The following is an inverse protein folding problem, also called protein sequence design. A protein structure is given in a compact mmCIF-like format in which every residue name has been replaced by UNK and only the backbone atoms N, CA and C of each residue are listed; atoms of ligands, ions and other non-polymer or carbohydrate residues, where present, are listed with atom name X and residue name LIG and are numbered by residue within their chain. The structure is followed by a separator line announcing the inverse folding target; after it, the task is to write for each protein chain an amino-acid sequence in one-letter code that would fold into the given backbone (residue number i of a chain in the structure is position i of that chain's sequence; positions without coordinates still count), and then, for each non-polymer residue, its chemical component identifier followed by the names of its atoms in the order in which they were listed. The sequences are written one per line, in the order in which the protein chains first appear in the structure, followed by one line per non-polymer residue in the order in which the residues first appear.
data_IF_287251117174
#
_entry.id   IF_287251117174
#
_cell.length_a   1.000
_cell.length_b   1.000
_cell.length_c   1.000
_cell.angle_alpha   90.00
_cell.angle_beta   90.00
_cell.angle_gamma   90.00
#
_symmetry.space_group_name_H-M   'P 1'
#
loop_
_entity.id
_entity.type
_entity.pdbx_description
1 polymer ?
#
# COMPACT_ATOMS: atom_id res chain seq x y z
N UNK A 1 73.59 -16.39 -12.16
CA UNK A 1 72.44 -14.99 -13.28
C UNK A 1 71.24 -15.83 -13.00
N UNK A 2 71.16 -17.59 -12.74
CA UNK A 2 69.85 -18.05 -12.98
C UNK A 2 68.80 -17.74 -11.60
N UNK A 3 69.62 -17.24 -10.41
CA UNK A 3 68.84 -17.32 -9.41
C UNK A 3 67.73 -15.86 -9.10
N UNK A 4 68.47 -15.07 -10.00
CA UNK A 4 68.01 -13.62 -9.76
C UNK A 4 66.50 -13.33 -10.31
N UNK A 5 66.65 -14.09 -11.50
CA UNK A 5 65.28 -14.16 -12.38
C UNK A 5 63.93 -14.81 -11.43
N UNK A 6 64.17 -15.86 -10.75
CA UNK A 6 63.04 -16.91 -9.77
C UNK A 6 63.05 -15.55 -8.96
N UNK A 7 63.20 -14.48 -8.41
CA UNK A 7 63.19 -14.01 -7.39
C UNK A 7 61.71 -12.32 -7.93
N UNK A 8 62.39 -12.02 -9.35
CA UNK A 8 61.50 -11.60 -9.97
C UNK A 8 59.95 -12.21 -10.50
N UNK A 9 60.15 -13.02 -10.84
CA UNK A 9 58.70 -13.78 -11.17
C UNK A 9 57.63 -13.92 -10.08
N UNK A 10 58.52 -14.61 -8.54
CA UNK A 10 58.15 -14.47 -7.30
C UNK A 10 57.74 -13.05 -7.39
N UNK A 11 57.61 -12.19 -7.10
CA UNK A 11 57.42 -11.15 -6.89
C UNK A 11 56.27 -10.18 -7.64
N UNK A 12 56.40 -10.63 -9.24
CA UNK A 12 55.32 -10.33 -9.62
C UNK A 12 53.91 -10.78 -10.11
N UNK A 13 54.61 -12.07 -9.38
CA UNK A 13 53.02 -13.07 -8.99
C UNK A 13 52.33 -12.71 -7.89
N UNK A 14 53.33 -12.47 -6.69
CA UNK A 14 52.91 -11.94 -5.75
C UNK A 14 51.53 -10.38 -5.44
N UNK A 15 52.29 -9.66 -6.86
CA UNK A 15 51.72 -8.22 -6.66
C UNK A 15 50.45 -8.73 -7.78
N UNK A 16 50.44 -9.35 -8.77
CA UNK A 16 49.40 -10.18 -9.14
C UNK A 16 48.17 -10.69 -9.14
N UNK A 17 48.54 -11.54 -7.94
CA UNK A 17 47.71 -12.10 -6.68
C UNK A 17 47.42 -10.80 -5.58
N UNK A 18 47.68 -9.75 -5.12
CA UNK A 18 47.45 -9.19 -4.41
C UNK A 18 46.84 -8.27 -5.22
N UNK A 19 46.62 -7.48 -6.85
CA UNK A 19 46.19 -6.77 -7.21
C UNK A 19 44.58 -7.78 -7.91
N UNK A 20 44.75 -8.81 -7.87
CA UNK A 20 43.36 -9.66 -7.88
C UNK A 20 42.46 -10.15 -6.97
N UNK A 21 43.21 -9.90 -5.53
CA UNK A 21 42.99 -10.57 -4.21
C UNK A 21 42.54 -8.84 -3.70
N UNK A 22 42.90 -8.29 -4.07
CA UNK A 22 42.79 -6.10 -3.94
C UNK A 22 41.40 -5.74 -4.39
N UNK A 23 41.34 -6.32 -5.84
CA UNK A 23 39.42 -5.88 -6.50
C UNK A 23 38.93 -6.81 -6.49
N UNK A 24 38.77 -7.22 -5.09
CA UNK A 24 37.05 -7.76 -4.89
C UNK A 24 36.84 -6.48 -4.26
N UNK A 25 35.90 -5.44 -4.82
CA UNK A 25 35.50 -4.97 -3.99
C UNK A 25 34.16 -5.71 -4.14
N UNK A 26 33.49 -6.18 -3.41
CA UNK A 26 32.46 -6.53 -2.90
C UNK A 26 31.25 -5.57 -3.68
N UNK A 27 30.92 -6.06 -4.83
CA UNK A 27 29.93 -5.08 -5.38
C UNK A 27 28.56 -5.38 -4.19
N UNK A 28 28.92 -4.62 -3.10
CA UNK A 28 27.46 -4.44 -2.51
C UNK A 28 26.69 -3.83 -3.31
N UNK A 29 26.06 -4.79 -4.07
CA UNK A 29 24.43 -4.02 -5.30
C UNK A 29 23.51 -3.32 -3.80
N UNK A 30 23.91 -2.36 -3.29
CA UNK A 30 23.42 -1.60 -2.69
C UNK A 30 22.23 -0.61 -3.39
N UNK A 31 20.97 -0.65 -3.44
CA UNK A 31 19.79 -0.61 -4.16
C UNK A 31 20.36 0.73 -4.12
N UNK A 32 20.27 2.25 -5.69
CA UNK A 32 19.86 3.61 -5.42
C UNK A 32 18.56 3.41 -5.22
N UNK A 33 18.54 3.99 -3.44
CA UNK A 33 17.52 4.20 -2.80
C UNK A 33 16.98 5.34 -3.56
N UNK A 34 16.61 5.83 -4.14
CA UNK A 34 15.63 6.76 -5.20
C UNK A 34 14.52 6.29 -5.16
N UNK A 35 13.94 6.67 -3.90
CA UNK A 35 12.40 6.92 -3.42
C UNK A 35 11.61 7.71 -4.12
N UNK A 36 11.38 7.53 -5.56
CA UNK A 36 11.53 8.49 -7.10
C UNK A 36 9.88 8.50 -7.14
N UNK A 37 9.16 7.91 -6.75
CA UNK A 37 7.69 7.74 -6.61
C UNK A 37 7.09 7.58 -5.57
N UNK A 38 7.67 7.59 -3.95
CA UNK A 38 6.82 7.50 -3.10
C UNK A 38 6.45 8.65 -2.08
N UNK A 39 5.21 8.71 -1.74
CA UNK A 39 4.30 9.72 -1.09
C UNK A 39 4.47 9.35 0.28
N UNK A 40 5.50 10.40 1.16
CA UNK A 40 5.47 10.02 3.04
C UNK A 40 4.86 11.39 3.40
N UNK A 41 3.88 10.92 4.55
CA UNK A 41 3.79 11.60 5.60
C UNK A 41 4.26 12.15 6.55
N UNK A 42 4.39 13.36 6.56
CA UNK A 42 5.06 13.92 8.03
C UNK A 42 4.61 15.05 9.01
N UNK A 43 5.19 15.26 9.98
CA UNK A 43 4.60 16.30 10.34
C UNK A 43 5.30 17.29 10.42
N UNK A 44 4.93 18.93 11.12
CA UNK A 44 5.67 20.18 10.88
C UNK A 44 6.34 19.36 12.19
N UNK A 45 7.70 19.36 11.91
CA UNK A 45 8.65 19.23 12.87
C UNK A 45 9.43 18.21 12.64
N UNK A 46 9.01 17.17 11.93
CA UNK A 46 9.64 16.24 11.12
C UNK A 46 10.48 15.96 10.75
N UNK A 47 11.58 14.92 11.30
CA UNK A 47 13.16 15.47 10.50
C UNK A 47 13.12 13.95 9.09
N UNK A 48 13.72 14.36 7.92
CA UNK A 48 13.70 13.25 7.22
C UNK A 48 15.09 12.93 7.06
N UNK A 49 14.88 11.45 7.17
CA UNK A 49 16.37 10.66 7.64
C UNK A 49 16.34 10.18 5.90
N UNK A 50 17.56 11.17 5.23
CA UNK A 50 17.87 10.09 3.95
C UNK A 50 19.17 9.61 3.58
N UNK A 51 19.40 9.84 5.19
CA UNK A 51 20.61 8.66 5.02
C UNK A 51 22.31 9.36 4.88
N UNK A 52 22.30 10.51 5.40
CA UNK A 52 23.39 11.62 4.66
C UNK A 52 24.49 11.16 5.01
N UNK A 53 24.91 10.19 6.00
CA UNK A 53 25.98 9.58 6.42
C UNK A 53 26.58 8.85 5.52
N UNK A 54 26.04 7.72 4.52
CA UNK A 54 25.88 6.57 3.35
C UNK A 54 26.13 7.73 2.35
N UNK A 55 25.59 9.13 1.89
CA UNK A 55 26.25 10.16 0.76
C UNK A 55 27.53 10.80 1.06
N UNK A 56 27.85 10.97 2.43
CA UNK A 56 29.21 11.79 3.04
C UNK A 56 30.14 10.72 2.46
N UNK A 57 30.06 9.05 2.89
CA UNK A 57 31.24 8.06 2.16
C UNK A 57 31.38 8.07 1.27
N UNK A 58 30.22 7.64 0.06
CA UNK A 58 30.43 7.66 -1.23
C UNK A 58 30.55 9.07 -2.08
N UNK A 59 30.00 10.27 -1.55
CA UNK A 59 30.33 11.18 -2.31
C UNK A 59 31.23 12.24 -1.47
N UNK A 60 32.33 12.96 -1.77
CA UNK A 60 32.82 14.20 -0.96
C UNK A 60 31.85 15.51 -1.40
N UNK A 61 31.01 15.72 -0.18
CA UNK A 61 30.11 16.88 -0.35
C UNK A 61 30.83 17.81 0.95
N UNK A 62 30.67 19.10 1.01
CA UNK A 62 30.47 20.43 2.05
C UNK A 62 29.52 20.90 2.01
N UNK A 63 28.48 20.75 1.28
CA UNK A 63 27.29 21.87 1.48
C UNK A 63 26.30 20.76 0.89
N UNK A 64 24.93 21.19 1.23
CA UNK A 64 23.83 20.54 1.16
C UNK A 64 22.86 21.70 0.93
N UNK A 65 22.10 21.58 -0.69
CA UNK A 65 21.25 22.80 -1.38
C UNK A 65 19.61 21.74 -1.23
N UNK A 66 18.90 22.54 -1.12
CA UNK A 66 17.56 21.18 -1.13
C UNK A 66 16.98 22.39 -2.41
N UNK A 67 15.83 21.47 -2.93
CA UNK A 67 15.32 22.23 -4.04
C UNK A 67 13.53 21.26 -3.73
N UNK A 68 12.49 22.66 -2.99
CA UNK A 68 10.89 22.24 -3.23
C UNK A 68 10.53 23.08 -4.08
N UNK A 69 9.55 21.80 -4.20
CA UNK A 69 8.51 22.05 -5.38
C UNK A 69 7.25 22.30 -4.16
N UNK A 70 6.76 23.69 -4.11
CA UNK A 70 5.62 23.75 -3.27
C UNK A 70 4.09 23.63 -3.75
N UNK A 71 2.91 23.07 -3.01
CA UNK A 71 1.85 22.88 -3.38
C UNK A 71 0.58 23.26 -2.38
N UNK A 72 0.20 24.52 -2.70
CA UNK A 72 -0.95 25.12 -1.79
C UNK A 72 -2.52 24.83 -2.48
N UNK A 73 -2.93 24.06 -1.02
CA UNK A 73 -4.12 23.82 -0.86
C UNK A 73 -5.68 25.07 -0.79
N UNK A 74 -5.84 25.68 -1.35
CA UNK A 74 -6.69 26.59 -1.26
C UNK A 74 -8.05 26.71 -1.10
N UNK A 75 -8.92 26.29 0.02
CA UNK A 75 -10.13 25.70 0.65
C UNK A 75 -10.55 26.31 2.11
N UNK A 76 -11.37 25.61 2.13
CA UNK A 76 -12.11 26.62 3.63
C UNK A 76 -12.02 24.88 4.30
N UNK A 77 -11.03 25.01 5.34
CA UNK A 77 -10.73 23.26 5.61
C UNK A 77 -11.67 22.93 6.95
N UNK A 78 -12.34 23.80 7.15
CA UNK A 78 -13.63 23.77 8.37
C UNK A 78 -15.16 22.90 7.36
N UNK A 79 -15.13 23.09 6.43
CA UNK A 79 -16.60 22.33 5.36
C UNK A 79 -16.11 21.49 4.38
N UNK A 80 -15.42 21.02 4.64
CA UNK A 80 -15.02 19.66 3.79
C UNK A 80 -13.86 19.90 2.93
N UNK A 81 -12.75 18.95 2.58
CA UNK A 81 -11.85 18.85 1.69
C UNK A 81 -12.02 19.06 0.39
N UNK A 82 -13.69 19.01 0.32
CA UNK A 82 -14.45 19.04 -1.19
C UNK A 82 -13.86 20.43 -1.99
N UNK A 83 -13.29 21.48 -1.06
CA UNK A 83 -13.21 22.63 -1.74
C UNK A 83 -12.07 23.47 -2.00
N UNK A 84 -11.51 22.47 -2.12
CA UNK A 84 -9.36 22.69 -1.91
C UNK A 84 -8.89 22.53 -3.83
N UNK A 85 -8.12 23.77 -4.19
CA UNK A 85 -7.71 24.06 -5.45
C UNK A 85 -6.17 24.13 -5.19
N UNK A 86 -5.45 22.80 -5.88
CA UNK A 86 -4.21 22.58 -5.51
C UNK A 86 -3.05 23.91 -6.61
N UNK A 87 -2.45 24.62 -6.35
CA UNK A 87 -1.34 25.26 -7.53
C UNK A 87 -0.17 25.15 -6.54
N UNK A 88 0.75 25.44 -7.61
CA UNK A 88 2.25 25.36 -7.21
C UNK A 88 2.36 26.35 -7.13
N UNK A 89 3.01 26.44 -6.08
CA UNK A 89 4.15 27.69 -5.72
C UNK A 89 5.49 27.58 -5.58
N UNK A 90 6.01 28.98 -6.40
CA UNK A 90 7.68 28.32 -6.50
C UNK A 90 7.86 29.57 -5.24
N UNK A 91 8.08 28.58 -3.94
CA UNK A 91 8.67 29.21 -2.52
C UNK A 91 9.10 28.08 -1.81
N UNK A 92 10.29 28.09 -1.35
CA UNK A 92 10.85 27.48 -0.54
C UNK A 92 10.11 27.21 0.89
N UNK A 93 9.35 27.07 1.17
CA UNK A 93 8.34 27.07 2.52
C UNK A 93 8.15 26.35 3.60
N UNK A 94 7.75 24.99 3.30
CA UNK A 94 7.65 23.47 4.03
C UNK A 94 8.92 23.01 4.60
N UNK A 95 9.76 23.08 3.80
CA UNK A 95 11.19 22.63 4.20
C UNK A 95 12.58 23.58 4.55
N UNK A 96 12.98 23.11 5.60
CA UNK A 96 14.34 24.02 6.00
C UNK A 96 15.65 22.79 6.70
N UNK A 97 16.86 23.30 5.66
CA UNK A 97 17.94 22.39 6.57
C UNK A 97 18.68 23.11 7.65
N UNK A 98 18.87 22.46 8.29
CA UNK A 98 19.37 23.01 9.57
C UNK A 98 20.74 23.09 9.50
N UNK A 99 21.40 23.62 10.73
CA UNK A 99 23.13 23.66 10.91
C UNK A 99 23.53 22.10 10.67
N UNK A 100 23.33 20.57 10.86
CA UNK A 100 23.79 19.63 10.58
C UNK A 100 23.44 19.50 9.32
N UNK A 101 22.49 20.02 8.40
CA UNK A 101 22.10 19.47 6.98
C UNK A 101 20.71 18.33 7.13
N UNK A 102 20.27 18.25 8.12
CA UNK A 102 19.20 17.49 8.07
C UNK A 102 17.81 18.27 7.90
N UNK A 103 17.11 17.63 7.00
CA UNK A 103 16.15 18.74 6.36
C UNK A 103 14.70 18.03 7.23
N UNK A 104 14.33 19.38 7.63
CA UNK A 104 13.20 19.50 8.75
C UNK A 104 11.66 20.23 8.19
N UNK A 105 10.52 19.48 8.31
CA UNK A 105 9.11 20.27 8.01
C UNK A 105 9.10 21.22 8.66
N UNK A 106 8.61 22.46 8.50
CA UNK A 106 8.50 23.80 9.07
C UNK A 106 7.16 24.14 8.93
N UNK A 107 6.01 23.66 7.94
CA UNK A 107 5.01 24.31 7.40
C UNK A 107 4.13 22.97 6.71
N UNK A 108 2.64 22.99 7.23
CA UNK A 108 1.43 21.98 6.80
C UNK A 108 1.58 22.01 5.37
N UNK A 109 1.57 21.30 4.53
CA UNK A 109 1.20 21.61 2.95
C UNK A 109 1.83 20.85 2.47
N UNK A 110 1.73 20.44 0.56
CA UNK A 110 2.28 19.67 -0.07
C UNK A 110 3.64 19.85 -0.74
N UNK A 111 4.46 19.15 -0.58
CA UNK A 111 5.65 19.38 -1.60
C UNK A 111 7.05 18.10 -1.77
N UNK A 112 7.21 18.06 -3.12
CA UNK A 112 8.26 17.85 -3.84
C UNK A 112 9.74 17.91 -3.49
N UNK A 113 10.49 17.02 -2.90
CA UNK A 113 11.51 17.14 -1.88
C UNK A 113 12.82 16.58 -3.08
N UNK A 114 14.17 17.60 -3.53
CA UNK A 114 14.82 16.92 -4.01
C UNK A 114 16.09 17.34 -3.01
N UNK A 115 17.15 17.17 -2.90
CA UNK A 115 18.36 17.33 -2.44
C UNK A 115 19.75 17.38 -3.41
N UNK A 116 20.63 18.04 -3.40
CA UNK A 116 21.69 18.27 -4.38
C UNK A 116 22.91 18.34 -3.47
N UNK A 117 24.04 17.72 -3.15
CA UNK A 117 24.83 17.73 -2.94
C UNK A 117 26.00 18.44 -3.66
N UNK A 118 27.02 19.34 -3.18
CA UNK A 118 28.06 20.03 -3.86
C UNK A 118 28.83 20.51 -2.70
N UNK A 119 30.62 20.46 -3.53
CA UNK A 119 31.52 20.40 -2.80
C UNK A 119 32.60 21.39 -3.42
N UNK A 120 33.10 23.14 -2.55
CA UNK A 120 33.51 23.89 -3.24
C UNK A 120 32.98 24.21 -4.37
N UNK A 121 31.37 24.52 -4.34
CA UNK A 121 30.37 25.13 -5.47
C UNK A 121 30.29 24.10 -6.20
N UNK A 122 30.76 23.25 -6.75
CA UNK A 122 30.79 22.16 -7.50
C UNK A 122 29.23 21.13 -7.50
N UNK A 123 28.15 21.27 -8.20
CA UNK A 123 27.62 20.17 -8.24
C UNK A 123 28.16 18.48 -8.03
N UNK A 124 28.05 17.28 -7.12
CA UNK A 124 28.17 16.21 -7.08
C UNK A 124 26.76 15.50 -7.64
N UNK A 125 26.06 15.60 -7.03
CA UNK A 125 24.73 14.58 -7.55
C UNK A 125 23.65 15.34 -7.13
N UNK A 126 22.30 14.79 -7.29
CA UNK A 126 21.02 14.97 -7.12
C UNK A 126 20.01 13.46 -6.52
N UNK A 127 19.59 13.53 -5.68
CA UNK A 127 18.43 12.79 -5.16
C UNK A 127 17.15 13.37 -5.29
N UNK A 128 16.45 12.27 -5.65
CA UNK A 128 14.90 13.09 -5.70
C UNK A 128 14.43 12.24 -4.89
N UNK A 129 13.76 12.84 -3.21
CA UNK A 129 13.48 12.47 -2.00
C UNK A 129 11.76 11.96 -2.26
N UNK A 130 11.18 12.02 -3.20
CA UNK A 130 9.91 11.82 -4.00
C UNK A 130 8.57 12.84 -2.72
N UNK A 131 7.64 12.62 -2.67
CA UNK A 131 6.46 14.10 -2.80
C UNK A 131 6.11 13.38 -1.03
N UNK A 132 6.00 14.54 -0.50
CA UNK A 132 5.95 14.89 0.85
C UNK A 132 4.58 15.31 1.23
N UNK A 133 3.74 14.71 2.25
CA UNK A 133 2.10 15.14 2.87
C UNK A 133 2.49 16.00 4.09
N UNK A 134 3.21 16.79 4.27
CA UNK A 134 3.39 17.49 5.23
C UNK A 134 1.88 18.05 6.52
N UNK A 135 1.58 17.86 7.53
CA UNK A 135 0.50 17.97 8.44
C UNK A 135 0.52 18.87 9.64
N UNK A 136 0.42 19.83 9.55
CA UNK A 136 0.45 21.01 10.70
C UNK A 136 -0.81 20.49 11.64
N UNK A 137 -0.44 19.43 12.70
CA UNK A 137 -1.37 19.22 13.75
C UNK A 137 -0.48 19.55 15.19
N UNK A 138 -1.24 20.70 15.69
CA UNK A 138 -0.26 21.64 16.68
C UNK A 138 -1.14 21.05 17.80
N UNK A 139 -2.17 20.19 17.72
CA UNK A 139 -2.88 19.57 18.81
C UNK A 139 -2.68 17.77 19.00
N UNK A 140 -1.68 17.42 17.94
CA UNK A 140 -1.31 16.28 17.74
C UNK A 140 0.04 16.29 19.27
N UNK A 141 -0.31 15.00 20.03
CA UNK A 141 0.63 14.83 21.12
C UNK A 141 1.41 13.63 19.65
N UNK A 142 2.27 14.06 19.45
CA UNK A 142 3.60 13.82 18.50
C UNK A 142 3.87 12.54 19.06
N UNK A 143 3.55 12.15 20.38
CA UNK A 143 4.88 10.62 21.12
C UNK A 143 3.83 9.81 20.46
N UNK A 144 5.09 8.39 19.81
CA UNK A 144 4.57 7.59 19.41
C UNK A 144 3.86 6.58 20.53
N UNK A 145 2.45 5.92 20.68
CA UNK A 145 2.44 5.17 21.74
C UNK A 145 2.43 4.10 21.34
N UNK A 146 2.44 2.98 21.91
CA UNK A 146 2.63 1.69 22.13
C UNK A 146 1.54 1.05 22.40
N UNK A 147 0.66 0.05 21.58
CA UNK A 147 -0.17 -0.34 21.71
C UNK A 147 0.12 -2.16 21.90
N UNK A 148 -0.61 -2.83 23.14
CA UNK A 148 -0.77 -3.99 23.01
C UNK A 148 -1.95 -4.50 23.99
N UNK A 149 -1.97 -5.76 24.15
CA UNK A 149 -3.79 -5.95 24.41
C UNK A 149 -4.01 -5.59 25.37
N UNK A 150 -3.68 -4.69 26.67
CA UNK A 150 -4.37 -4.10 27.51
C UNK A 150 -4.76 -2.51 27.33
N UNK A 151 -4.21 -1.73 26.18
CA UNK A 151 -4.22 -0.60 25.74
C UNK A 151 -5.12 -0.49 24.18
N UNK A 152 -5.22 -1.01 23.12
CA UNK A 152 -5.03 -1.55 22.16
C UNK A 152 -6.54 -0.22 21.65
N UNK A 153 -7.39 -0.76 22.27
CA UNK A 153 -8.74 -0.11 22.06
C UNK A 153 -9.44 1.12 22.86
N UNK A 154 -8.46 1.14 23.96
CA UNK A 154 -8.98 2.72 24.40
C UNK A 154 -8.17 4.06 24.04
N UNK A 155 -6.29 3.13 23.67
CA UNK A 155 -5.63 4.38 23.05
C UNK A 155 -5.83 5.15 22.01
N UNK A 156 -6.98 4.16 21.06
CA UNK A 156 -7.02 4.25 20.07
C UNK A 156 -8.73 5.33 19.71
N UNK A 157 -8.72 4.69 20.14
CA UNK A 157 -10.84 5.30 21.19
C UNK A 157 -10.52 6.60 21.23
N UNK A 158 -9.58 7.00 22.49
CA UNK A 158 -9.43 8.28 22.93
C UNK A 158 -8.66 9.27 21.94
N UNK A 159 -7.55 8.95 21.59
CA UNK A 159 -7.08 9.68 20.76
C UNK A 159 -6.81 8.59 19.01
N UNK A 160 -7.98 9.30 17.86
CA UNK A 160 -8.58 8.45 17.31
C UNK A 160 -7.43 8.90 15.67
N UNK A 161 -6.69 10.36 16.10
CA UNK A 161 -5.68 10.87 15.55
C UNK A 161 -4.40 10.87 15.91
N UNK A 162 -4.33 9.83 16.70
CA UNK A 162 -2.97 9.47 17.17
C UNK A 162 -1.98 8.98 16.67
N UNK A 163 -0.81 8.82 16.71
CA UNK A 163 0.66 7.80 16.48
C UNK A 163 0.82 7.27 16.89
N UNK A 164 0.62 5.64 16.76
CA UNK A 164 0.37 4.25 17.32
C UNK A 164 1.61 3.31 16.92
N UNK A 165 2.23 2.29 17.67
CA UNK A 165 2.60 1.32 16.52
C UNK A 165 2.30 0.19 18.08
N UNK A 166 2.35 -1.12 17.25
CA UNK A 166 2.31 -2.34 17.78
C UNK A 166 3.60 -2.45 18.40
N UNK A 167 2.78 -3.59 19.70
CA UNK A 167 4.23 -3.42 20.82
C UNK A 167 4.09 -5.09 21.15
N UNK A 168 3.45 -5.47 20.66
CA UNK A 168 3.04 -7.39 21.03
C UNK A 168 1.74 -7.75 19.92
N UNK A 169 1.54 -9.34 19.82
CA UNK A 169 0.15 -9.34 19.28
C UNK A 169 -1.26 -9.06 20.04
N UNK A 170 -2.16 -8.37 19.34
CA UNK A 170 -3.20 -8.25 19.72
C UNK A 170 -4.56 -9.07 20.01
N UNK A 171 -4.49 -9.56 20.77
CA UNK A 171 -5.97 -11.43 20.81
C UNK A 171 -7.43 -10.57 20.72
N UNK A 172 -8.08 -11.52 19.84
CA UNK A 172 -9.51 -11.21 19.85
C UNK A 172 -10.53 -10.47 21.17
N UNK A 173 -9.94 -11.02 22.21
CA UNK A 173 -10.63 -10.72 23.18
C UNK A 173 -10.17 -8.98 23.56
N UNK A 174 -9.11 -8.25 23.50
CA UNK A 174 -8.54 -7.18 23.16
C UNK A 174 -8.95 -5.66 22.24
N UNK A 175 -9.72 -6.29 21.09
CA UNK A 175 -10.46 -5.77 19.86
C UNK A 175 -11.77 -5.75 20.29
N UNK A 176 -11.75 -3.89 20.60
CA UNK A 176 -13.37 -3.66 20.36
C UNK A 176 -13.53 -2.96 19.35
N UNK A 177 -14.51 -2.65 18.37
CA UNK A 177 -15.17 -2.19 17.25
C UNK A 177 -14.61 -0.51 17.59
N UNK A 178 -13.31 0.03 16.90
CA UNK A 178 -13.41 1.05 16.69
C UNK A 178 -14.00 2.37 15.45
N UNK A 179 -14.71 3.31 16.45
CA UNK A 179 -16.01 3.66 15.11
C UNK A 179 -15.14 4.69 14.35
N UNK A 180 -13.88 5.13 14.28
CA UNK A 180 -13.67 5.99 13.54
C UNK A 180 -12.08 6.14 13.78
N UNK A 181 -10.89 6.79 12.79
CA UNK A 181 -9.65 6.67 12.91
C UNK A 181 -9.23 7.15 11.69
N UNK A 182 -7.99 8.38 12.16
CA UNK A 182 -7.40 9.47 11.25
C UNK A 182 -6.51 9.61 11.56
N UNK A 183 -5.75 9.11 12.36
CA UNK A 183 -4.13 8.58 12.98
C UNK A 183 -3.25 7.90 12.19
N UNK A 184 -2.44 7.54 12.62
CA UNK A 184 -0.80 6.64 12.37
C UNK A 184 -0.85 5.16 12.98
N UNK A 185 -0.79 4.34 12.45
CA UNK A 185 -0.46 2.86 12.70
C UNK A 185 0.49 2.38 12.27
N UNK A 186 1.48 1.64 12.67
CA UNK A 186 3.08 1.18 12.26
C UNK A 186 2.69 -0.13 13.15
N UNK A 187 3.40 -1.12 12.25
CA UNK A 187 3.86 -2.41 12.66
C UNK A 187 5.21 -3.05 11.90
N UNK A 188 6.14 -2.27 12.35
CA UNK A 188 7.13 -2.49 12.22
C UNK A 188 7.58 -4.35 12.22
N UNK A 189 7.29 -4.79 13.39
CA UNK A 189 8.00 -5.89 13.99
C UNK A 189 6.66 -6.87 13.86
N UNK A 190 5.86 -6.96 12.75
CA UNK A 190 4.83 -7.54 12.24
C UNK A 190 4.40 -8.45 13.53
N UNK A 191 3.52 -8.05 14.22
CA UNK A 191 2.82 -8.12 15.45
C UNK A 191 1.23 -8.81 14.69
N UNK A 192 0.03 -9.71 15.38
CA UNK A 192 -0.48 -10.24 14.63
C UNK A 192 -2.09 -9.72 15.30
N UNK A 193 -2.76 -9.30 14.71
CA UNK A 193 -4.71 -8.92 15.36
C UNK A 193 -5.32 -9.95 14.84
N UNK A 194 -6.08 -10.44 16.05
CA UNK A 194 -6.81 -11.55 15.46
C UNK A 194 -8.43 -11.13 16.08
N UNK A 195 -9.12 -11.28 14.54
CA UNK A 195 -10.60 -10.38 14.88
C UNK A 195 -11.39 -11.88 14.82
N UNK A 196 -12.01 -12.14 16.12
CA UNK A 196 -12.99 -13.07 16.31
C UNK A 196 -14.58 -12.61 16.64
N UNK A 197 -15.32 -12.55 15.32
CA UNK A 197 -16.83 -12.63 15.47
C UNK A 197 -17.10 -11.00 16.19
N UNK A 198 -17.41 -10.28 15.69
CA UNK A 198 -18.55 -9.02 16.25
C UNK A 198 -19.68 -9.55 15.84
N UNK A 199 -20.61 -11.10 16.83
CA UNK A 199 -22.13 -11.41 15.98
C UNK A 199 -22.36 -10.33 17.09
N UNK A 200 -22.72 -9.06 16.25
CA UNK A 200 -23.39 -8.13 17.33
C UNK A 200 -24.68 -7.36 15.59
N UNK A 201 -25.89 -6.92 16.45
CA UNK A 201 -26.66 -6.15 15.60
C UNK A 201 -26.17 -4.81 14.72
N UNK A 202 -25.31 -4.70 14.66
CA UNK A 202 -24.42 -3.61 14.11
C UNK A 202 -24.22 -3.82 12.37
N UNK A 203 -24.61 -2.98 11.58
CA UNK A 203 -24.95 -2.91 9.96
C UNK A 203 -23.52 -2.73 9.28
N UNK A 204 -22.25 -2.57 10.41
CA UNK A 204 -20.82 -2.04 9.36
C UNK A 204 -19.60 -2.72 10.08
N UNK A 205 -18.98 -3.63 9.54
CA UNK A 205 -17.97 -4.68 10.30
C UNK A 205 -16.59 -3.95 9.81
N UNK A 206 -15.96 -4.38 10.69
CA UNK A 206 -14.41 -4.55 10.34
C UNK A 206 -13.73 -3.97 11.85
N UNK A 207 -12.19 -3.83 11.78
CA UNK A 207 -11.22 -3.86 13.41
C UNK A 207 -11.79 -2.14 13.23
N UNK A 208 -11.94 -1.21 12.13
CA UNK A 208 -12.41 0.28 12.06
C UNK A 208 -13.69 0.49 11.67
N UNK A 209 -14.33 0.95 11.92
CA UNK A 209 -16.03 1.50 11.15
C UNK A 209 -15.55 1.94 9.83
N UNK A 210 -14.97 3.26 10.28
CA UNK A 210 -14.54 4.61 9.17
C UNK A 210 -12.83 4.88 9.50
N UNK A 211 -12.26 4.67 8.30
CA UNK A 211 -11.05 5.38 8.35
C UNK A 211 -11.29 6.45 6.67
N UNK A 212 -10.89 7.65 8.08
CA UNK A 212 -10.73 8.77 7.07
C UNK A 212 -9.49 10.00 7.02
N UNK A 213 -8.68 9.76 5.98
CA UNK A 213 -6.85 10.34 6.52
C UNK A 213 -6.22 9.73 6.86
N UNK A 214 -6.35 8.15 7.07
CA UNK A 214 -5.35 7.65 8.09
C UNK A 214 -4.39 6.80 7.28
N UNK A 215 -2.79 6.77 7.83
CA UNK A 215 -1.60 6.19 7.40
C UNK A 215 -1.91 4.69 8.34
N UNK A 216 -1.92 3.44 7.30
CA UNK A 216 -1.64 2.38 8.34
C UNK A 216 -0.75 1.36 7.57
N UNK A 217 0.19 0.85 7.99
CA UNK A 217 0.65 0.53 7.73
C UNK A 217 1.97 -0.92 8.26
N UNK A 218 1.55 -1.96 7.62
CA UNK A 218 1.93 -3.11 8.14
C UNK A 218 1.00 -4.14 9.10
N UNK A 219 0.49 -3.65 9.22
CA UNK A 219 -0.84 -4.46 9.94
C UNK A 219 -1.06 -5.60 9.81
N UNK A 220 -0.88 -6.56 10.34
CA UNK A 220 -1.51 -8.26 9.93
C UNK A 220 -2.56 -8.82 10.68
N UNK A 221 -3.79 -8.84 10.06
CA UNK A 221 -4.95 -9.49 10.51
C UNK A 221 -4.96 -10.88 10.38
N UNK A 222 -5.12 -11.99 11.08
CA UNK A 222 -5.06 -13.54 11.25
C UNK A 222 -5.87 -14.19 11.47
N UNK A 223 -6.43 -15.26 11.59
CA UNK A 223 -7.47 -16.23 11.85
C UNK A 223 -8.59 -15.54 12.63
N UNK A 224 -8.95 -15.07 11.37
CA UNK A 224 -10.06 -14.24 11.78
C UNK A 224 -11.37 -14.39 11.01
N UNK A 225 -12.25 -14.23 11.51
CA UNK A 225 -14.01 -14.70 11.34
C UNK A 225 -14.63 -13.70 11.13
N UNK A 226 -15.13 -13.36 10.16
CA UNK A 226 -16.58 -12.44 10.24
C UNK A 226 -17.91 -12.84 9.59
N UNK A 227 -18.99 -13.33 10.79
CA UNK A 227 -20.06 -13.28 10.46
C UNK A 227 -21.67 -12.37 10.43
N UNK A 228 -21.90 -12.03 9.15
CA UNK A 228 -22.83 -10.86 9.44
C UNK A 228 -24.14 -11.42 10.23
N UNK A 229 -24.79 -10.75 11.24
CA UNK A 229 -25.94 -11.07 11.88
C UNK A 229 -27.26 -10.75 11.05
N UNK A 230 -28.05 -11.52 10.99
CA UNK A 230 -29.27 -10.89 10.98
C UNK A 230 -29.49 -9.33 10.66
N UNK A 231 -29.49 -8.20 9.41
CA UNK A 231 -30.07 -6.95 9.96
C UNK A 231 -31.63 -7.00 9.39
N UNK A 232 -32.61 -6.49 9.87
CA UNK A 232 -33.13 -5.50 8.99
C UNK A 232 -33.23 -4.98 7.66
N UNK A 233 -33.87 -5.37 6.74
CA UNK A 233 -33.71 -5.24 5.08
C UNK A 233 -33.25 -3.23 4.98
N UNK A 234 -33.04 -2.79 5.93
CA UNK A 234 -33.34 -1.35 5.39
C UNK A 234 -31.96 -0.31 5.50
N UNK A 235 -30.45 -1.33 6.07
CA UNK A 235 -29.85 -0.30 5.95
C UNK A 235 -28.31 -1.26 5.35
N UNK A 236 -27.61 -0.10 4.32
CA UNK A 236 -26.76 -0.72 3.78
C UNK A 236 -25.36 -1.22 4.58
N UNK A 237 -25.43 -2.03 4.92
CA UNK A 237 -23.99 -2.98 5.66
C UNK A 237 -22.83 -2.95 4.35
N UNK A 238 -22.03 -2.67 5.10
CA UNK A 238 -20.38 -2.25 4.59
C UNK A 238 -19.24 -3.53 5.42
N UNK A 239 -18.50 -4.38 5.40
CA UNK A 239 -17.62 -5.05 5.72
C UNK A 239 -16.41 -5.67 5.37
N UNK A 240 -15.46 -5.18 6.42
CA UNK A 240 -14.01 -5.90 5.86
C UNK A 240 -13.23 -5.82 6.98
N UNK A 241 -12.41 -6.77 7.00
CA UNK A 241 -11.48 -6.64 7.97
C UNK A 241 -10.65 -5.65 9.09
N UNK A 242 -10.35 -4.85 7.89
CA UNK A 242 -9.73 -3.85 8.53
C UNK A 242 -10.70 -2.76 8.42
N UNK A 243 -11.36 -2.13 7.94
CA UNK A 243 -12.84 -1.25 7.71
C UNK A 243 -13.87 -2.12 6.92
N UNK A 244 -14.73 -1.26 7.70
CA UNK A 244 -16.43 -0.86 6.92
C UNK A 244 -16.11 0.21 5.66
N UNK A 245 -15.34 1.54 5.86
CA UNK A 245 -15.07 2.46 4.85
C UNK A 245 -13.69 2.53 5.03
N UNK A 246 -13.43 3.25 3.82
CA UNK A 246 -11.98 3.33 3.80
C UNK A 246 -12.20 5.01 3.01
N UNK A 247 -11.63 5.87 3.41
CA UNK A 247 -11.92 7.42 2.92
C UNK A 247 -10.77 7.51 2.74
N UNK A 248 -9.84 8.54 1.44
CA UNK A 248 -8.58 9.21 1.49
C UNK A 248 -7.31 8.89 2.42
N UNK A 249 -7.22 7.62 2.44
CA UNK A 249 -6.39 6.94 3.50
C UNK A 249 -5.13 6.22 2.65
N UNK A 250 -3.81 5.62 3.40
CA UNK A 250 -2.50 5.39 2.52
C UNK A 250 -2.99 4.13 3.75
N UNK A 251 -3.21 2.83 2.82
CA UNK A 251 -3.04 1.75 3.42
C UNK A 251 -1.95 0.86 3.03
N UNK A 252 -0.90 0.37 3.39
CA UNK A 252 0.41 -0.07 3.00
C UNK A 252 0.64 -1.70 3.58
N UNK A 253 1.55 -2.11 3.22
CA UNK A 253 2.01 -3.67 3.75
C UNK A 253 0.72 -4.16 4.83
N UNK A 254 0.01 -4.41 4.27
CA UNK A 254 -1.69 -4.86 5.19
C UNK A 254 -1.75 -5.95 4.72
N UNK A 255 -1.83 -6.81 5.77
CA UNK A 255 -2.33 -8.43 5.18
C UNK A 255 -3.23 -9.21 6.00
N UNK A 256 -4.34 -9.55 5.05
CA UNK A 256 -5.64 -10.14 5.75
C UNK A 256 -5.35 -11.87 5.71
N UNK A 257 -5.52 -12.82 6.55
CA UNK A 257 -5.57 -14.26 6.86
C UNK A 257 -7.29 -14.27 7.63
N UNK A 258 -8.39 -15.00 7.04
CA UNK A 258 -9.77 -15.22 7.44
C UNK A 258 -10.78 -15.28 6.87
N UNK A 259 -11.98 -15.65 7.06
CA UNK A 259 -13.27 -16.21 6.39
C UNK A 259 -14.44 -14.89 6.55
N UNK A 260 -15.15 -14.58 5.78
CA UNK A 260 -16.25 -13.41 5.64
C UNK A 260 -17.26 -15.03 5.25
N UNK A 261 -18.68 -15.60 5.83
CA UNK A 261 -18.85 -16.59 5.92
C UNK A 261 -20.76 -16.23 6.31
N UNK A 262 -21.26 -15.65 5.43
CA UNK A 262 -22.62 -14.86 5.26
C UNK A 262 -23.76 -16.48 5.23
N UNK A 263 -24.52 -16.32 6.17
CA UNK A 263 -25.81 -17.98 5.67
C UNK A 263 -27.23 -17.34 6.01
N UNK A 264 -27.25 -15.62 6.02
CA UNK A 264 -28.13 -15.07 5.86
C UNK A 264 -28.90 -14.74 5.12
N UNK A 265 -29.97 -14.98 4.28
CA UNK A 265 -30.30 -13.97 2.82
C UNK A 265 -30.71 -12.96 3.15
N UNK A 266 -29.89 -11.48 2.50
CA UNK A 266 -31.06 -10.60 2.50
C UNK A 266 -30.03 -9.63 3.35
N UNK A 267 -29.15 -9.67 4.40
CA UNK A 267 -28.43 -9.44 5.50
C UNK A 267 -27.44 -7.92 5.03
N UNK A 268 -26.36 -8.43 3.98
CA UNK A 268 -24.98 -7.37 3.37
C UNK A 268 -24.88 -7.37 2.09
N UNK A 269 -24.87 -5.88 1.57
CA UNK A 269 -24.45 -5.30 0.78
C UNK A 269 -22.93 -5.43 0.34
N UNK A 270 -22.18 -4.80 1.01
CA UNK A 270 -20.98 -4.78 0.29
C UNK A 270 -19.98 -5.17 1.09
N UNK A 271 -18.89 -6.33 0.53
CA UNK A 271 -18.01 -7.28 1.33
C UNK A 271 -16.91 -7.15 0.52
N UNK A 272 -15.54 -6.86 1.45
CA UNK A 272 -14.17 -6.78 1.30
C UNK A 272 -13.62 -7.72 1.85
N UNK A 273 -12.47 -8.24 1.73
CA UNK A 273 -11.46 -9.19 2.34
C UNK A 273 -10.77 -8.02 3.28
N UNK A 274 -10.83 -7.09 2.77
CA UNK A 274 -10.04 -5.73 3.52
C UNK A 274 -10.72 -5.00 4.32
N UNK A 275 -11.24 -4.47 3.19
CA UNK A 275 -12.15 -2.70 2.85
C UNK A 275 -13.86 -3.13 2.91
N UNK A 276 -14.76 -3.17 3.02
CA UNK A 276 -16.10 -2.84 2.53
C UNK A 276 -16.29 -1.90 0.93
N UNK A 277 -16.05 -0.52 1.79
CA UNK A 277 -16.43 0.60 0.89
C UNK A 277 -15.31 1.49 1.06
N UNK A 278 -14.61 2.01 -0.02
CA UNK A 278 -13.28 2.85 -0.31
C UNK A 278 -13.44 4.31 -1.22
N UNK A 279 -13.40 5.36 -0.96
CA UNK A 279 -13.19 6.32 -1.49
C UNK A 279 -12.10 6.94 -1.34
N UNK A 280 -10.92 6.97 -2.61
CA UNK A 280 -10.19 8.16 -3.22
C UNK A 280 -9.07 7.55 -1.43
N UNK A 281 -8.91 6.12 -1.38
CA UNK A 281 -7.56 5.55 -0.99
C UNK A 281 -6.80 4.94 -1.98
N UNK A 282 -5.14 4.81 -1.60
CA UNK A 282 -4.17 4.18 -1.80
C UNK A 282 -4.39 2.52 -0.96
N UNK A 283 -3.91 2.10 -1.85
CA UNK A 283 -3.47 1.08 -1.54
C UNK A 283 -1.98 -0.33 -2.09
N UNK A 284 -0.84 -0.41 -1.15
CA UNK A 284 0.16 -0.89 -1.42
C UNK A 284 -0.01 -1.73 -0.78
N UNK A 285 0.97 -3.04 -1.55
CA UNK A 285 1.13 -4.30 -0.85
C UNK A 285 0.64 -4.79 0.22
N UNK A 286 -0.33 -4.95 -0.42
CA UNK A 286 -2.37 -5.42 0.44
C UNK A 286 -2.29 -6.86 -0.17
N UNK A 287 -2.59 -7.70 0.74
CA UNK A 287 -2.97 -9.20 0.48
C UNK A 287 -4.32 -9.22 1.39
N UNK A 288 -4.86 -10.38 0.84
CA UNK A 288 -5.77 -10.64 1.20
C UNK A 288 -6.11 -12.81 1.25
N UNK A 289 -6.10 -13.53 2.16
CA UNK A 289 -6.26 -15.00 2.19
C UNK A 289 -7.40 -15.39 2.94
N UNK A 290 -7.87 -16.24 2.33
CA UNK A 290 -8.95 -16.96 2.86
C UNK A 290 -10.63 -17.35 1.69
N UNK A 291 -11.82 -17.47 2.56
CA UNK A 291 -13.20 -17.73 2.57
C UNK A 291 -13.96 -16.10 2.29
N UNK A 292 -14.67 -15.81 1.06
CA UNK A 292 -15.60 -15.35 1.12
C UNK A 292 -16.46 -15.85 0.53
N UNK A 293 -17.62 -16.16 1.27
CA UNK A 293 -19.01 -16.62 0.88
C UNK A 293 -20.39 -15.96 1.98
N UNK A 294 -21.60 -15.92 0.96
CA UNK A 294 -22.43 -16.13 1.50
C UNK A 294 -23.15 -14.91 0.56
N UNK A 295 -24.74 -14.54 0.75
CA UNK A 295 -25.53 -14.06 -0.30
C UNK A 295 -25.42 -12.37 0.26
N UNK A 296 -24.59 -11.61 -0.88
CA UNK A 296 -24.36 -10.79 -0.97
C UNK A 296 -23.90 -9.59 -2.27
N UNK A 297 -24.91 -8.40 -1.98
CA UNK A 297 -24.88 -7.59 -3.88
C UNK A 297 -23.63 -7.32 -4.21
N UNK A 298 -21.96 -7.41 -3.32
CA UNK A 298 -20.81 -6.71 -4.34
C UNK A 298 -20.00 -7.71 -3.52
N UNK A 299 -19.29 -8.59 -3.62
CA UNK A 299 -18.07 -8.76 -3.25
C UNK A 299 -16.71 -8.90 -4.03
N UNK A 300 -15.55 -8.13 -3.03
CA UNK A 300 -14.25 -8.12 -3.95
C UNK A 300 -13.32 -8.87 -3.07
N UNK A 301 -12.57 -9.43 -3.55
CA UNK A 301 -11.54 -10.57 -2.44
C UNK A 301 -10.29 -9.06 -1.76
N UNK A 302 -10.31 -7.97 -2.05
CA UNK A 302 -9.65 -6.84 -1.17
C UNK A 302 -10.76 -5.72 -1.27
N UNK A 303 -11.50 -5.54 -1.94
CA UNK A 303 -12.62 -4.27 -1.56
C UNK A 303 -13.68 -4.57 -2.18
N UNK A 304 -14.56 -4.28 -1.76
CA UNK A 304 -16.28 -4.86 -2.24
C UNK A 304 -16.86 -3.58 -3.01
N UNK A 305 -17.04 -2.39 -2.59
CA UNK A 305 -17.34 -1.02 -3.44
C UNK A 305 -15.94 0.16 -3.70
N UNK A 306 -15.37 0.47 -4.89
CA UNK A 306 -14.75 1.42 -4.73
C UNK A 306 -15.32 2.69 -5.34
N UNK A 307 -15.02 3.82 -5.08
CA UNK A 307 -15.55 5.03 -5.17
C UNK A 307 -14.20 6.08 -5.88
N UNK A 308 -13.88 6.05 -6.87
CA UNK A 308 -12.43 6.73 -7.45
C UNK A 308 -12.84 8.15 -7.52
N UNK A 309 -13.05 9.07 -6.38
CA UNK A 309 -12.83 10.51 -6.50
C UNK A 309 -11.72 11.55 -6.62
N UNK A 310 -11.45 12.29 -7.54
CA UNK A 310 -10.41 12.95 -7.93
C UNK A 310 -9.37 13.40 -6.93
N UNK A 311 -9.80 13.29 -5.76
CA UNK A 311 -9.55 14.28 -4.70
C UNK A 311 -8.17 14.45 -4.05
N UNK A 312 -7.27 13.05 -4.37
CA UNK A 312 -6.10 13.07 -3.76
C UNK A 312 -5.24 12.62 -5.31
N UNK A 313 -5.73 12.19 -6.06
CA UNK A 313 -5.54 12.22 -7.55
C UNK A 313 -4.89 13.34 -8.83
N UNK A 314 -5.51 14.88 -7.95
CA UNK A 314 -4.88 15.65 -8.69
C UNK A 314 -3.96 16.52 -8.00
N UNK A 315 -2.89 16.12 -7.40
CA UNK A 315 -1.67 16.33 -7.18
C UNK A 315 -0.20 16.24 -7.94
N UNK A 316 -1.20 14.79 -9.39
CA UNK A 316 0.15 14.26 -9.85
C UNK A 316 -0.74 14.08 -11.26
N UNK A 317 -2.48 13.91 -11.39
CA UNK A 317 -2.82 14.20 -12.80
C UNK A 317 -3.02 15.52 -13.66
N UNK A 318 -2.68 16.54 -12.30
CA UNK A 318 -2.09 18.06 -12.99
C UNK A 318 -0.58 17.89 -13.31
N UNK A 319 -0.19 16.80 -13.70
CA UNK A 319 1.68 16.58 -14.36
C UNK A 319 1.81 15.85 -14.83
N UNK A 320 1.07 14.31 -14.99
CA UNK A 320 1.72 13.58 -16.30
C UNK A 320 0.11 12.84 -16.84
N UNK A 321 -0.91 13.38 -16.95
CA UNK A 321 -1.95 12.40 -17.63
C UNK A 321 -1.63 11.01 -17.29
N UNK A 322 -1.45 10.23 -15.96
CA UNK A 322 -1.05 9.22 -15.46
C UNK A 322 -2.16 9.05 -14.66
N UNK A 323 -3.09 8.37 -15.05
CA UNK A 323 -3.50 7.90 -13.26
C UNK A 323 -2.69 7.35 -12.20
N UNK A 324 -2.52 7.64 -10.92
CA UNK A 324 -1.97 7.06 -9.54
C UNK A 324 -2.26 5.69 -9.93
N UNK A 325 -2.09 5.04 -9.15
CA UNK A 325 -2.72 3.26 -8.86
C UNK A 325 -2.77 3.09 -7.75
N UNK A 326 -4.62 3.44 -7.65
CA UNK A 326 -5.11 2.98 -6.45
C UNK A 326 -4.81 1.53 -5.65
N UNK A 327 -4.31 0.70 -6.48
CA UNK A 327 -3.59 -0.40 -6.17
C UNK A 327 -2.37 -1.13 -6.49
N UNK A 328 -1.44 -0.66 -6.09
CA UNK A 328 0.12 -1.24 -6.38
C UNK A 328 0.53 -2.56 -5.82
N UNK A 329 0.71 -3.12 -6.17
CA UNK A 329 1.49 -4.86 -5.28
C UNK A 329 0.19 -5.60 -4.23
N UNK A 330 -0.04 -6.16 -5.10
CA UNK A 330 -2.04 -6.45 -4.35
C UNK A 330 -1.95 -7.95 -4.54
N UNK A 331 -2.51 -9.37 -3.69
CA UNK A 331 -2.75 -10.67 -4.26
C UNK A 331 -3.83 -10.80 -3.54
N UNK A 332 -4.80 -12.00 -4.06
CA UNK A 332 -5.42 -12.79 -3.37
C UNK A 332 -5.85 -13.98 -3.46
N UNK A 333 -5.67 -14.99 -2.73
CA UNK A 333 -5.76 -16.46 -2.48
C UNK A 333 -6.87 -16.98 -2.00
N UNK A 334 -7.93 -17.23 -2.62
CA UNK A 334 -9.17 -17.58 -1.85
C UNK A 334 -10.12 -18.01 -2.74
N UNK A 335 -11.40 -18.24 -2.05
CA UNK A 335 -12.72 -19.17 -2.98
C UNK A 335 -13.65 -17.76 -2.49
N UNK A 336 -13.99 -17.10 -3.49
CA UNK A 336 -14.78 -16.16 -3.28
C UNK A 336 -16.22 -16.72 -3.96
N UNK A 337 -17.20 -16.80 -3.22
CA UNK A 337 -18.46 -17.34 -3.65
C UNK A 337 -19.88 -16.44 -3.17
N UNK A 338 -20.56 -16.10 -4.43
CA UNK A 338 -22.32 -15.52 -3.82
C UNK A 338 -23.00 -16.90 -4.11
N UNK A 339 -23.96 -16.88 -3.31
CA UNK A 339 -25.21 -17.43 -3.39
C UNK A 339 -26.35 -17.27 -3.81
N UNK A 340 -26.40 -15.71 -4.04
CA UNK A 340 -27.42 -14.87 -4.17
C UNK A 340 -27.72 -14.93 -5.59
N UNK A 341 -29.21 -15.15 -5.68
CA UNK A 341 -29.75 -15.77 -7.41
C UNK A 341 -30.02 -14.91 -8.66
N UNK A 342 -29.81 -13.56 -7.68
CA UNK A 342 -30.17 -11.96 -8.69
C UNK A 342 -29.31 -11.85 -9.25
N UNK A 343 -29.43 -10.95 -10.45
CA UNK A 343 -29.14 -10.69 -12.17
C UNK A 343 -28.34 -9.34 -11.58
N UNK A 344 -27.74 -9.02 -10.57
CA UNK A 344 -27.12 -7.48 -10.28
C UNK A 344 -26.10 -7.81 -9.32
N UNK A 345 -25.59 -9.01 -8.78
CA UNK A 345 -24.64 -8.67 -8.18
C UNK A 345 -23.14 -9.16 -8.33
N UNK A 346 -21.96 -8.75 -7.95
CA UNK A 346 -20.82 -8.70 -8.38
C UNK A 346 -19.91 -9.32 -7.30
N UNK A 347 -18.98 -9.88 -8.22
CA UNK A 347 -17.89 -11.43 -7.14
C UNK A 347 -16.77 -10.68 -8.18
N UNK A 348 -15.86 -10.45 -7.26
CA UNK A 348 -14.37 -10.04 -8.00
C UNK A 348 -13.49 -10.38 -7.01
N UNK A 349 -12.35 -10.66 -7.85
CA UNK A 349 -10.81 -11.01 -6.55
C UNK A 349 -10.15 -9.92 -5.92
N UNK A 350 -10.27 -8.78 -7.26
CA UNK A 350 -9.72 -7.25 -6.24
C UNK A 350 -10.75 -6.49 -5.68
N UNK A 351 -11.72 -5.61 -6.58
CA UNK A 351 -12.46 -4.63 -6.37
C UNK A 351 -13.96 -5.82 -6.83
N UNK A 352 -14.93 -5.28 -6.03
CA UNK A 352 -16.21 -6.36 -6.01
C UNK A 352 -16.59 -5.38 -7.59
N UNK A 353 -17.23 -3.88 -7.11
CA UNK A 353 -17.78 -3.36 -8.29
C UNK A 353 -16.97 -1.61 -7.89
N UNK A 354 -16.93 -0.70 -9.23
CA UNK A 354 -16.43 0.79 -9.07
C UNK A 354 -16.86 1.30 -9.84
N UNK A 355 -16.36 2.94 -9.02
CA UNK A 355 -17.26 3.93 -10.27
C UNK A 355 -16.21 4.87 -10.37
N UNK A 356 -16.41 5.37 -11.46
CA UNK A 356 -15.41 6.36 -12.02
C UNK A 356 -14.00 6.15 -13.18
N UNK A 357 -13.92 6.68 -14.18
CA UNK A 357 -12.33 6.75 -14.57
C UNK A 357 -11.27 6.82 -13.84
N UNK A 358 -10.06 6.62 -14.66
CA UNK A 358 -8.52 6.87 -13.93
C UNK A 358 -8.38 6.41 -12.62
N UNK A 359 -8.81 5.01 -12.38
CA UNK A 359 -8.07 4.57 -11.68
C UNK A 359 -7.14 3.09 -12.17
N UNK A 360 -6.00 3.37 -11.24
CA UNK A 360 -4.43 2.40 -11.78
C UNK A 360 -4.42 0.95 -11.11
N UNK A 361 -4.87 -0.06 -11.48
CA UNK A 361 -4.66 -0.70 -10.76
C UNK A 361 -3.65 -1.85 -11.52
N UNK A 362 -2.02 -2.45 -10.76
CA UNK A 362 -0.75 -2.56 -10.79
C UNK A 362 -0.32 -4.17 -10.22
N UNK A 363 0.09 -4.50 -10.75
CA UNK A 363 1.31 -5.59 -10.06
C UNK A 363 0.55 -6.68 -8.95
N UNK A 364 -0.34 -7.60 -9.31
CA UNK A 364 -0.49 -8.28 -8.52
C UNK A 364 -1.25 -9.55 -9.09
N UNK A 365 -1.24 -10.62 -8.27
CA UNK A 365 -2.18 -11.59 -8.94
C UNK A 365 -3.41 -12.13 -7.69
N UNK A 366 -4.25 -12.98 -8.45
CA UNK A 366 -5.14 -13.79 -7.83
C UNK A 366 -4.85 -15.23 -8.48
N UNK A 367 -5.33 -15.48 -7.08
CA UNK A 367 -5.30 -17.58 -7.04
C UNK A 367 -6.40 -18.24 -5.69
N UNK A 368 -7.37 -19.09 -6.81
CA UNK A 368 -8.57 -19.50 -5.78
C UNK A 368 -9.83 -19.59 -6.59
N UNK A 369 -10.73 -19.73 -6.36
CA UNK A 369 -12.08 -19.89 -7.38
C UNK A 369 -13.00 -18.82 -6.93
N UNK A 370 -13.80 -18.00 -8.60
CA UNK A 370 -14.90 -17.38 -8.03
C UNK A 370 -15.86 -17.44 -8.65
N UNK A 371 -17.26 -17.93 -7.88
CA UNK A 371 -18.20 -18.52 -7.81
C UNK A 371 -19.41 -17.52 -7.98
N UNK A 372 -20.37 -17.17 -9.06
CA UNK A 372 -21.53 -16.18 -8.99
C UNK A 372 -22.27 -16.70 -9.88
N UNK A 373 -23.36 -17.07 -9.70
CA UNK A 373 -24.65 -18.00 -10.25
C UNK A 373 -24.58 -17.92 -11.09
N UNK A 374 -25.11 -16.63 -11.61
CA UNK A 374 -25.85 -16.07 -12.75
C UNK A 374 -24.89 -14.92 -13.95
N UNK A 375 -23.91 -14.79 -13.42
CA UNK A 375 -23.23 -13.90 -14.75
C UNK A 375 -22.18 -14.31 -15.09
N UNK A 376 -22.19 -14.22 -16.76
CA UNK A 376 -21.45 -14.88 -17.53
C UNK A 376 -20.18 -13.71 -18.11
N UNK A 377 -20.34 -13.05 -17.65
CA UNK A 377 -19.18 -12.27 -18.27
C UNK A 377 -18.30 -11.32 -17.17
N UNK A 378 -17.35 -11.88 -16.46
CA UNK A 378 -16.68 -11.31 -15.29
C UNK A 378 -14.99 -11.22 -15.55
N UNK A 379 -14.15 -10.47 -15.37
CA UNK A 379 -12.97 -10.12 -15.76
C UNK A 379 -12.18 -10.30 -13.81
N UNK A 380 -11.84 -11.29 -13.65
CA UNK A 380 -11.08 -11.72 -12.34
C UNK A 380 -11.15 -10.81 -11.45
N UNK A 381 -10.60 -9.73 -11.85
CA UNK A 381 -10.11 -8.63 -10.81
C UNK A 381 -11.49 -7.60 -10.45
N UNK A 382 -11.88 -7.25 -11.51
CA UNK A 382 -13.40 -6.10 -11.18
C UNK A 382 -14.09 -6.09 -12.49
N UNK A 383 -15.54 -5.63 -12.08
CA UNK A 383 -16.32 -5.48 -12.58
C UNK A 383 -17.14 -4.09 -13.42
N UNK A 384 -17.20 -3.90 -14.39
CA UNK A 384 -18.36 -2.75 -15.27
C UNK A 384 -17.63 -1.34 -15.33
N UNK A 385 -17.81 -0.80 -16.62
CA UNK A 385 -17.60 0.35 -17.16
C UNK A 385 -16.21 1.62 -17.83
N UNK A 386 -16.39 1.53 -18.81
CA UNK A 386 -15.37 2.39 -19.62
C UNK A 386 -13.38 2.13 -19.00
N UNK A 387 -13.38 1.25 -20.06
CA UNK A 387 -11.32 1.30 -19.76
C UNK A 387 -10.75 2.31 -20.11
N UNK A 388 -10.84 3.43 -19.34
CA UNK A 388 -9.44 4.52 -19.84
C UNK A 388 -9.14 4.22 -18.42
N UNK A 389 -9.36 3.11 -17.69
CA UNK A 389 -8.22 2.29 -16.25
C UNK A 389 -6.93 1.76 -16.90
N UNK A 390 -5.99 2.02 -15.96
CA UNK A 390 -4.80 1.16 -16.66
C UNK A 390 -4.81 0.17 -15.63
N UNK A 391 -5.07 -1.23 -16.59
CA UNK A 391 -4.18 -2.20 -15.95
C UNK A 391 -2.62 -2.57 -16.43
N UNK A 392 -2.01 -3.31 -15.22
CA UNK A 392 -0.72 -3.42 -15.76
C UNK A 392 -0.13 -4.61 -14.72
N UNK A 393 0.54 -5.48 -15.47
CA UNK A 393 1.01 -6.81 -14.46
C UNK A 393 -0.05 -7.53 -13.74
N UNK A 394 -1.37 -7.88 -13.90
CA UNK A 394 -2.09 -8.83 -13.32
C UNK A 394 -2.02 -10.15 -13.96
N UNK A 395 -2.17 -11.06 -13.01
CA UNK A 395 -1.94 -12.27 -13.05
C UNK A 395 -2.57 -13.55 -12.11
N UNK A 396 -3.35 -14.16 -12.90
CA UNK A 396 -4.40 -15.12 -12.78
C UNK A 396 -4.44 -16.34 -12.73
N UNK A 397 -4.69 -17.28 -11.92
CA UNK A 397 -4.58 -19.07 -12.16
C UNK A 397 -6.31 -19.27 -12.28
N UNK A 398 -6.63 -18.43 -12.22
CA UNK A 398 -8.40 -18.78 -13.08
C UNK A 398 -8.33 -17.55 -14.28
N UNK A 399 -8.66 -18.43 -15.49
CA UNK A 399 -8.95 -17.79 -16.93
C UNK A 399 -10.28 -17.13 -16.53
N UNK A 400 -11.10 -16.00 -17.80
CA UNK A 400 -11.76 -15.20 -17.67
C UNK A 400 -12.52 -15.90 -17.42
N UNK A 401 -13.81 -16.24 -16.97
CA UNK A 401 -15.24 -16.41 -17.16
C UNK A 401 -15.41 -16.17 -18.63
N UNK A 402 -16.37 -17.00 -19.11
CA UNK A 402 -16.56 -17.07 -20.45
C UNK A 402 -17.16 -16.08 -21.19
N UNK A 403 -16.67 -15.68 -22.42
CA UNK A 403 -17.30 -14.80 -23.39
C UNK A 403 -16.19 -13.59 -22.93
N UNK A 404 -15.67 -12.70 -22.26
CA UNK A 404 -14.91 -11.75 -22.17
C UNK A 404 -13.99 -11.37 -23.56
N UNK A 405 -13.62 -12.54 -24.65
CA UNK A 405 -13.34 -12.61 -25.48
C UNK A 405 -13.64 -11.76 -26.53
N UNK A 406 -14.88 -11.48 -26.77
CA UNK A 406 -15.72 -10.82 -28.18
C UNK A 406 -14.92 -9.72 -27.99
N UNK A 407 -14.94 -8.52 -26.87
CA UNK A 407 -15.37 -7.53 -26.53
C UNK A 407 -13.98 -6.89 -25.79
N UNK A 408 -13.16 -7.14 -25.09
CA UNK A 408 -11.88 -6.42 -24.74
C UNK A 408 -10.61 -7.51 -24.75
N UNK A 409 -9.67 -7.18 -25.34
CA UNK A 409 -8.28 -7.49 -25.93
C UNK A 409 -7.52 -7.13 -24.86
N UNK A 410 -7.02 -7.53 -23.67
CA UNK A 410 -5.66 -6.91 -23.13
C UNK A 410 -4.42 -7.66 -23.80
N UNK A 411 -3.68 -6.84 -23.60
CA UNK A 411 -1.98 -7.14 -23.92
C UNK A 411 -1.25 -8.16 -22.84
N UNK A 412 -0.49 -8.81 -23.31
CA UNK A 412 0.15 -9.86 -22.50
C UNK A 412 1.18 -8.87 -21.05
N UNK A 413 1.49 -7.50 -21.25
CA UNK A 413 1.56 -6.65 -19.84
C UNK A 413 0.73 -5.82 -19.15
N UNK A 414 -0.75 -6.49 -19.30
CA UNK A 414 -1.70 -5.58 -18.63
C UNK A 414 -2.34 -6.69 -17.98
N UNK A 415 -2.46 -8.10 -18.88
CA UNK A 415 -2.72 -9.32 -18.06
C UNK A 415 -2.45 -10.60 -18.80
N UNK A 416 -2.03 -11.25 -18.08
CA UNK A 416 -2.11 -12.67 -18.06
C UNK A 416 -2.46 -14.04 -17.41
N UNK A 417 -3.05 -14.84 -18.04
CA UNK A 417 -3.56 -16.34 -17.37
C UNK A 417 -2.34 -17.27 -17.00
N UNK A 418 -2.02 -17.53 -15.98
CA UNK A 418 -0.57 -18.54 -15.25
C UNK A 418 -0.96 -19.78 -15.12
N UNK A 419 -0.31 -20.77 -14.57
CA UNK A 419 -0.67 -22.07 -14.21
C UNK A 419 -0.37 -22.11 -12.53
N UNK A 420 -0.81 -22.42 -11.62
CA UNK A 420 -0.39 -22.67 -10.61
C UNK A 420 1.15 -22.82 -10.69
N UNK A 421 1.76 -24.08 -11.32
CA UNK A 421 3.28 -24.19 -11.47
C UNK A 421 4.13 -22.89 -11.53
N UNK A 422 3.54 -22.37 -12.39
CA UNK A 422 4.37 -20.78 -13.24
C UNK A 422 4.27 -19.78 -12.08
N UNK A 423 3.26 -19.35 -11.37
CA UNK A 423 2.60 -18.72 -10.18
C UNK A 423 3.75 -18.71 -8.81
N UNK A 424 3.85 -20.30 -9.04
CA UNK A 424 4.94 -20.77 -7.51
C UNK A 424 6.64 -21.78 -7.97
N UNK A 425 6.75 -21.38 -9.41
CA UNK A 425 7.79 -21.93 -9.76
C UNK A 425 8.99 -21.33 -9.22
N UNK A 426 9.42 -20.22 -8.44
CA UNK A 426 9.98 -19.54 -7.80
C UNK A 426 10.62 -18.61 -9.00
N UNK A 427 10.12 -18.31 -10.13
CA UNK A 427 10.51 -17.54 -11.42
C UNK A 427 9.92 -16.17 -10.86
N UNK A 428 10.50 -14.84 -11.02
CA UNK A 428 10.03 -13.45 -10.77
C UNK A 428 8.86 -13.28 -12.25
N UNK A 429 7.97 -13.06 -11.99
CA UNK A 429 6.82 -12.28 -13.50
C UNK A 429 7.03 -11.13 -13.33
N UNK A 430 7.12 -10.83 -14.47
CA UNK A 430 7.23 -9.46 -15.11
C UNK A 430 6.05 -8.06 -14.49
N UNK A 431 6.97 -7.12 -13.41
CA UNK A 431 6.05 -6.31 -12.70
C UNK A 431 6.04 -6.53 -11.65
N UNK A 432 5.72 -7.53 -11.24
CA UNK A 432 5.82 -8.28 -9.45
C UNK A 432 6.99 -8.48 -9.34
N UNK A 433 8.20 -7.76 -9.18
CA UNK A 433 9.49 -7.10 -8.65
C UNK A 433 9.32 -6.91 -7.13
N UNK A 434 8.31 -6.36 -6.80
CA UNK A 434 8.16 -5.76 -5.08
C UNK A 434 7.96 -7.69 -4.33
N UNK A 435 7.46 -8.37 -4.97
CA UNK A 435 7.29 -10.18 -4.03
C UNK A 435 8.70 -10.68 -4.17
N UNK A 436 8.85 -11.24 -3.37
CA UNK A 436 9.83 -12.38 -2.74
C UNK A 436 9.32 -13.91 -3.35
N UNK A 437 9.93 -14.48 -4.84
CA UNK A 437 9.60 -15.41 -5.36
C UNK A 437 10.34 -16.72 -4.89
N UNK A 438 9.78 -17.57 -4.18
CA UNK A 438 10.72 -19.04 -3.73
C UNK A 438 10.14 -20.11 -4.07
N UNK A 439 10.42 -21.04 -4.88
CA UNK A 439 10.15 -22.15 -5.21
C UNK A 439 9.39 -23.13 -5.13
N UNK A 440 7.86 -23.53 -5.22
CA UNK A 440 7.02 -24.03 -4.12
C UNK A 440 6.42 -23.48 -3.59
N UNK A 441 6.37 -22.14 -3.35
CA UNK A 441 5.42 -21.71 -2.54
C UNK A 441 5.06 -19.70 -3.36
N UNK A 442 3.95 -19.25 -3.08
CA UNK A 442 3.13 -18.05 -3.52
C UNK A 442 4.13 -17.34 -3.27
N UNK A 443 4.37 -16.14 -4.31
CA UNK A 443 4.92 -15.28 -4.21
C UNK A 443 4.31 -13.93 -3.00
N UNK A 444 5.28 -13.73 -2.27
CA UNK A 444 5.20 -12.78 -1.20
C UNK A 444 5.64 -11.74 -1.01
N UNK A 445 4.73 -10.21 -0.31
CA UNK A 445 5.26 -9.04 -0.31
C UNK A 445 6.49 -9.26 0.47
N UNK A 446 7.50 -8.71 -0.32
CA UNK A 446 8.50 -7.76 0.37
C UNK A 446 8.51 -6.71 1.36
N UNK A 447 7.68 -7.30 2.84
CA UNK A 447 7.53 -6.44 3.82
C UNK A 447 9.01 -5.75 3.73
N UNK A 448 9.04 -4.57 4.17
CA UNK A 448 10.09 -3.37 4.76
C UNK A 448 10.71 -4.17 6.21
N UNK A 449 11.78 -5.26 6.31
CA UNK A 449 12.74 -5.38 6.99
C UNK A 449 13.43 -4.32 6.99
N UNK A 450 13.25 -3.02 8.19
CA UNK A 450 14.13 -2.26 8.60
C UNK A 450 15.26 -3.46 8.93
N UNK A 451 16.73 -3.18 8.27
CA UNK A 451 17.62 -3.90 8.91
C UNK A 451 18.16 -3.71 10.33
#
# INVERSE_FOLDING_TARGET
MMYILKKSYLFILLITLFIMLGIQKESSTIYDYTRKNEIQYITVGDYIDYNIEYFQDQYKFNKVTMYEESYTLKGNIESSISALSIYKENTNQYFHINHRNEIIAKKQGVAKLRVSFSFDEKHVKTIDLGLFVIINDLNMDNTWIGLNESNFYTEIRDNPSGKFYLTSDIPSQAVFKINYFSGTILNPDQYTITLMNTSGTQANQGLFTILDGAYIDGLIIKDSTMKPTSFNRVETVSMGFLAAFAGNSFITNVSVEGNVLDNIRGSAQIVGGLVGVSYGTIYKHVSYSGEIHGDFNQIGGLIGFAKFDYRINDVESIYNNNPYPMIDGAFVIGDISNNHQEISRVVQAFIGNFTYENARIQNGYFDGTIENTDHYDQFPFFYNGSFNNKVLHLYSTVGPLDSIAGNYSFSENEYKEVTFEELTSGEELPGLSMFIFEENTYPKLSYWRLP
#
